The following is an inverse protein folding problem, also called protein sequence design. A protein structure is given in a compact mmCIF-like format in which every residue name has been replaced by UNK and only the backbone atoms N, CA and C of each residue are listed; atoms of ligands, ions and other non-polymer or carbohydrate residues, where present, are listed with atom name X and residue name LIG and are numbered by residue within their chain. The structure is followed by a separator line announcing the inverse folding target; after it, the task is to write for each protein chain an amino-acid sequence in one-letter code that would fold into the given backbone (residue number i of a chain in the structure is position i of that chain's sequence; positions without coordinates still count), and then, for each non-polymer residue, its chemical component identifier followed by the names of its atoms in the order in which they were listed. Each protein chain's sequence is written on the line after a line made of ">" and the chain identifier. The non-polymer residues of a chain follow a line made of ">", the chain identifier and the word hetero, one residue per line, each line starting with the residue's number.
data_IF_978708947335
#
_entry.id   IF_978708947335
#
_cell.length_a   1.000
_cell.length_b   1.000
_cell.length_c   1.000
_cell.angle_alpha   90.00
_cell.angle_beta   90.00
_cell.angle_gamma   90.00
#
_symmetry.space_group_name_H-M   'P 1'
#
loop_
_entity.id
_entity.type
_entity.pdbx_description
1 polymer ?
#
# COMPACT_ATOMS: atom_id res chain seq x y z
N UNK A 1 24.56 15.76 13.83
CA UNK A 1 23.75 16.32 12.95
C UNK A 1 24.07 16.84 11.73
N UNK A 2 23.59 16.22 10.38
CA UNK A 2 24.12 17.16 9.03
C UNK A 2 24.01 18.24 9.04
N UNK A 3 24.70 19.05 8.46
CA UNK A 3 24.87 20.38 7.80
C UNK A 3 23.89 20.92 7.06
N UNK A 4 23.31 19.82 5.81
CA UNK A 4 22.26 19.82 5.34
C UNK A 4 21.19 20.18 6.02
N UNK A 5 20.90 20.43 6.89
CA UNK A 5 19.62 20.34 7.53
C UNK A 5 19.06 21.79 8.25
N UNK A 6 19.98 22.89 8.28
CA UNK A 6 20.29 23.90 9.47
C UNK A 6 18.82 25.18 8.85
N UNK A 7 18.58 24.73 8.06
CA UNK A 7 17.06 25.40 7.47
C UNK A 7 16.08 24.60 7.38
N UNK A 8 15.99 23.38 8.09
CA UNK A 8 14.71 22.55 7.88
C UNK A 8 14.07 22.68 9.62
N UNK A 9 12.81 22.75 9.25
CA UNK A 9 12.15 23.12 11.34
C UNK A 9 11.74 21.13 11.50
N UNK A 10 12.22 20.74 12.13
CA UNK A 10 12.14 19.29 12.86
C UNK A 10 10.75 19.17 13.72
N UNK A 11 9.79 18.99 13.25
CA UNK A 11 8.72 19.10 14.54
C UNK A 11 8.57 17.44 14.95
N UNK A 12 8.92 17.48 16.04
CA UNK A 12 8.39 15.70 16.94
C UNK A 12 7.36 15.90 16.69
N UNK A 13 7.04 14.60 16.63
CA UNK A 13 5.57 14.33 16.43
C UNK A 13 5.26 12.70 17.16
N UNK A 14 4.47 12.56 17.95
CA UNK A 14 4.18 10.92 18.38
C UNK A 14 2.82 10.68 17.40
N UNK A 15 2.60 9.38 16.75
CA UNK A 15 1.96 9.27 15.95
C UNK A 15 1.50 7.65 16.66
N UNK A 16 0.15 6.83 15.92
CA UNK A 16 0.03 5.34 16.20
C UNK A 16 1.46 5.09 15.90
N UNK A 17 1.86 3.61 16.69
CA UNK A 17 3.37 2.61 16.48
C UNK A 17 2.86 1.65 15.80
N UNK A 18 3.46 0.96 15.03
CA UNK A 18 3.23 -0.29 15.09
C UNK A 18 3.85 -1.36 16.21
N UNK A 19 3.70 -2.22 16.13
CA UNK A 19 3.87 -3.28 17.48
C UNK A 19 4.54 -4.16 17.02
N UNK A 20 5.16 -4.38 15.36
CA UNK A 20 5.67 -5.96 15.00
C UNK A 20 7.02 -4.98 14.29
N UNK A 21 7.78 -5.47 13.50
CA UNK A 21 9.26 -4.96 12.82
C UNK A 21 9.22 -5.25 11.56
N UNK A 22 7.80 -5.28 10.72
CA UNK A 22 7.75 -5.55 8.99
C UNK A 22 6.26 -4.68 8.66
N UNK A 23 5.64 -4.26 9.54
CA UNK A 23 4.50 -2.84 9.18
C UNK A 23 5.03 -1.54 8.74
N UNK A 24 5.71 -1.38 8.99
CA UNK A 24 6.48 0.24 8.65
C UNK A 24 5.76 0.44 7.97
N UNK A 25 6.26 0.25 6.55
CA UNK A 25 5.90 1.01 5.12
C UNK A 25 4.19 0.60 5.32
N UNK A 26 3.68 0.20 5.19
CA UNK A 26 2.23 -0.12 5.46
C UNK A 26 1.70 1.58 6.80
N UNK A 27 2.23 1.69 7.68
CA UNK A 27 1.78 2.86 8.66
C UNK A 27 2.26 4.02 8.24
N UNK A 28 3.56 3.93 6.93
CA UNK A 28 4.11 5.34 5.91
C UNK A 28 2.84 5.41 5.35
N UNK A 29 2.30 4.39 4.62
CA UNK A 29 1.56 4.62 3.53
C UNK A 29 0.26 4.92 4.39
N UNK A 30 -0.55 4.59 5.08
CA UNK A 30 -1.83 4.70 6.21
C UNK A 30 -1.30 6.45 6.55
N UNK A 31 -0.39 6.80 7.01
CA UNK A 31 -0.36 8.43 7.37
C UNK A 31 -0.38 9.16 6.33
N UNK A 32 0.24 8.62 5.00
CA UNK A 32 -0.03 9.31 3.78
C UNK A 32 -1.41 9.62 3.24
N UNK A 33 -2.11 8.71 3.36
CA UNK A 33 -3.41 8.79 2.99
C UNK A 33 -4.21 9.57 3.81
N UNK A 34 -4.04 9.50 5.22
CA UNK A 34 -4.76 9.97 5.89
C UNK A 34 -4.16 11.71 6.45
N UNK A 35 -3.28 11.35 6.52
CA UNK A 35 -3.01 12.98 5.92
C UNK A 35 -3.50 13.98 4.58
N UNK A 36 -3.59 13.13 3.49
CA UNK A 36 -4.40 14.11 2.27
C UNK A 36 -5.69 13.73 1.98
N UNK A 37 -6.02 13.41 2.91
CA UNK A 37 -7.43 13.46 3.30
C UNK A 37 -8.44 13.94 4.57
N UNK A 38 -7.17 14.67 5.61
CA UNK A 38 -7.12 15.10 6.78
C UNK A 38 -6.78 15.97 7.00
N UNK A 39 -5.79 16.84 6.50
CA UNK A 39 -4.90 17.83 6.60
C UNK A 39 -6.07 19.18 6.14
N UNK A 40 -5.98 20.10 6.91
CA UNK A 40 -6.34 21.35 7.25
C UNK A 40 -5.96 21.89 5.86
N UNK A 41 -6.61 22.73 4.92
CA UNK A 41 -6.33 23.42 3.97
C UNK A 41 -5.20 24.61 4.40
N UNK A 42 -5.02 25.14 4.97
CA UNK A 42 -4.33 25.66 5.67
C UNK A 42 -3.20 25.32 7.03
N UNK A 43 -2.92 24.12 6.29
CA UNK A 43 -1.92 23.50 6.96
C UNK A 43 -0.58 24.20 7.54
N UNK A 44 -0.31 24.01 8.85
CA UNK A 44 0.79 24.24 9.20
C UNK A 44 1.57 23.41 10.68
N UNK A 45 2.82 22.73 10.58
CA UNK A 45 3.29 22.08 11.59
C UNK A 45 3.58 23.08 13.16
N UNK A 46 3.25 24.18 13.38
CA UNK A 46 3.21 24.58 14.29
C UNK A 46 1.76 25.19 15.09
N UNK A 47 0.53 24.46 14.13
CA UNK A 47 -0.75 24.83 14.39
C UNK A 47 -0.94 23.31 15.04
N UNK A 48 -0.43 22.69 14.92
CA UNK A 48 -0.95 21.39 15.66
C UNK A 48 -0.98 21.34 17.34
N UNK A 49 -2.06 20.72 17.48
CA UNK A 49 -1.55 20.73 19.06
C UNK A 49 -2.64 19.24 19.62
N UNK A 50 -2.60 18.98 20.99
CA UNK A 50 -2.66 17.99 21.15
C UNK A 50 -4.56 17.18 21.29
N UNK A 51 -5.09 18.16 20.79
CA UNK A 51 -6.94 18.32 20.59
C UNK A 51 -6.70 18.10 18.82
N UNK A 52 -5.83 17.92 18.27
CA UNK A 52 -5.98 18.04 16.97
C UNK A 52 -6.36 16.76 16.53
N UNK A 53 -7.66 16.63 15.29
CA UNK A 53 -8.10 15.18 15.15
C UNK A 53 -7.11 14.40 14.54
N UNK A 54 -6.15 14.94 13.85
CA UNK A 54 -4.82 14.64 12.85
C UNK A 54 -3.60 14.76 13.10
N UNK A 55 -2.25 13.79 13.02
CA UNK A 55 -1.20 14.04 13.83
C UNK A 55 -1.17 13.58 15.25
N UNK A 56 -1.52 12.76 15.89
CA UNK A 56 -1.97 12.54 17.06
C UNK A 56 -1.60 10.87 17.60
N UNK A 57 -1.02 10.69 18.59
CA UNK A 57 -0.84 9.24 19.29
C UNK A 57 -2.26 8.45 18.78
N UNK A 58 -3.87 8.82 19.22
CA UNK A 58 -4.72 8.13 18.63
C UNK A 58 -5.13 8.31 17.59
N UNK A 59 -4.19 9.01 16.15
CA UNK A 59 -4.92 9.53 14.86
C UNK A 59 -5.90 8.26 14.22
N UNK A 60 -5.60 6.57 14.75
CA UNK A 60 -6.11 5.62 14.11
C UNK A 60 -5.80 4.25 14.71
N UNK A 61 -6.11 3.46 14.75
CA UNK A 61 -5.62 1.97 15.93
C UNK A 61 -4.64 1.28 14.62
N UNK A 62 -3.89 0.84 15.19
CA UNK A 62 -2.82 -0.06 14.51
C UNK A 62 -3.13 -1.08 13.29
N UNK A 63 -4.37 -1.88 13.64
CA UNK A 63 -4.56 -2.87 12.97
C UNK A 63 -5.40 -2.31 11.37
N UNK A 64 -5.77 -0.68 11.46
CA UNK A 64 -6.33 -0.28 10.16
C UNK A 64 -5.22 -0.07 9.17
N UNK A 65 -3.92 0.16 9.98
CA UNK A 65 -2.70 0.27 9.30
C UNK A 65 -2.07 -0.71 8.30
N UNK A 66 -2.20 -2.07 9.25
CA UNK A 66 -1.83 -3.73 8.96
C UNK A 66 -2.58 -3.48 8.04
N UNK A 67 -3.57 -4.03 7.96
CA UNK A 67 -5.36 -4.50 7.04
C UNK A 67 -4.67 -3.51 5.33
N UNK A 68 -3.76 -2.63 5.16
CA UNK A 68 -2.98 -2.29 4.47
C UNK A 68 -2.80 -3.21 3.42
N UNK A 69 -2.10 -4.29 3.83
CA UNK A 69 -1.43 -5.23 3.35
C UNK A 69 -2.65 -5.88 2.26
N UNK A 70 -3.48 -6.86 2.80
CA UNK A 70 -4.71 -7.48 1.82
C UNK A 70 -5.69 -6.25 1.21
N UNK A 71 -5.46 -5.03 1.26
CA UNK A 71 -6.00 -4.27 0.32
C UNK A 71 -5.01 -3.84 -0.45
N UNK A 72 -3.68 -3.40 -0.66
CA UNK A 72 -2.57 -3.35 -1.20
C UNK A 72 -2.61 -4.58 -2.43
N UNK A 73 -2.59 -5.88 -1.66
CA UNK A 73 -2.35 -7.45 -2.50
C UNK A 73 -4.03 -6.73 -3.73
N UNK A 74 -5.16 -6.67 -3.29
CA UNK A 74 -6.49 -6.81 -3.90
C UNK A 74 -6.38 -6.01 -4.74
N UNK A 75 -5.17 -5.06 -4.59
CA UNK A 75 -5.44 -3.81 -5.49
C UNK A 75 -4.92 -4.10 -6.43
N UNK A 76 -3.53 -4.84 -6.57
CA UNK A 76 -2.56 -4.74 -7.33
C UNK A 76 -3.04 -6.09 -8.66
N UNK A 77 -4.02 -7.16 -7.65
CA UNK A 77 -4.41 -8.15 -8.45
C UNK A 77 -5.79 -7.54 -9.27
N UNK A 78 -6.73 -6.82 -9.07
CA UNK A 78 -7.44 -5.99 -10.11
C UNK A 78 -7.05 -5.43 -11.46
N UNK A 79 -5.79 -4.08 -10.82
CA UNK A 79 -4.43 -3.85 -11.61
C UNK A 79 -4.27 -4.86 -12.86
N UNK A 80 -3.73 -6.00 -12.44
CA UNK A 80 -3.01 -6.53 -13.39
C UNK A 80 -4.16 -7.32 -14.22
N UNK A 81 -5.43 -7.81 -13.42
CA UNK A 81 -6.31 -8.35 -14.46
C UNK A 81 -7.23 -7.64 -15.28
N UNK A 82 -7.60 -6.63 -14.88
CA UNK A 82 -7.62 -5.71 -15.63
C UNK A 82 -7.21 -5.13 -16.82
N UNK A 83 -5.52 -5.01 -16.47
CA UNK A 83 -4.77 -4.70 -18.26
C UNK A 83 -4.78 -6.43 -18.94
N UNK A 84 -4.87 -7.84 -18.06
CA UNK A 84 -4.75 -8.91 -19.19
C UNK A 84 -6.46 -8.43 -20.52
N UNK A 85 -7.30 -8.43 -19.51
CA UNK A 85 -8.57 -8.19 -20.18
C UNK A 85 -8.70 -6.61 -21.30
N UNK A 86 -8.15 -5.74 -21.14
CA UNK A 86 -8.00 -4.69 -22.06
C UNK A 86 -6.45 -5.21 -22.77
N UNK A 87 -5.46 -6.31 -22.75
CA UNK A 87 -4.92 -6.63 -24.16
C UNK A 87 -5.90 -7.35 -24.89
N UNK A 88 -6.41 -8.05 -24.44
CA UNK A 88 -7.45 -9.50 -25.02
C UNK A 88 -8.05 -8.85 -25.50
N UNK A 89 -9.08 -7.71 -25.06
CA UNK A 89 -9.90 -7.01 -26.12
C UNK A 89 -9.62 -6.22 -27.28
N UNK A 90 -7.82 -4.94 -27.26
CA UNK A 90 -7.19 -4.65 -28.24
C UNK A 90 -6.95 -5.49 -29.60
N UNK A 91 -6.94 -7.26 -28.86
CA UNK A 91 -6.01 -8.30 -29.93
C UNK A 91 -6.96 -8.76 -31.20
N UNK A 92 -8.47 -8.78 -30.35
CA UNK A 92 -9.66 -8.99 -31.01
C UNK A 92 -10.10 -8.83 -32.33
N UNK A 93 -9.35 -7.76 -32.93
CA UNK A 93 -9.96 -7.32 -34.72
C UNK A 93 -9.25 -8.13 -35.21
N UNK A 94 -8.93 -9.48 -35.21
CA UNK A 94 -8.42 -10.22 -36.46
C UNK A 94 -8.53 -11.42 -35.94
N UNK A 95 -9.43 -12.68 -36.11
CA UNK A 95 -9.67 -13.77 -36.20
C UNK A 95 -8.44 -14.71 -36.25
N UNK A 96 -8.16 -15.27 -35.31
CA UNK A 96 -7.72 -16.68 -35.73
C UNK A 96 -7.43 -17.87 -34.34
N UNK A 97 -8.40 -18.97 -34.49
CA UNK A 97 -8.71 -19.40 -33.41
C UNK A 97 -7.19 -20.75 -33.68
N UNK A 98 -6.20 -20.45 -32.30
CA UNK A 98 -5.51 -21.68 -31.82
C UNK A 98 -4.19 -21.52 -31.25
N UNK A 99 -4.41 -22.70 -30.11
CA UNK A 99 -2.90 -23.04 -29.22
C UNK A 99 -2.64 -21.95 -28.59
N UNK A 100 -2.93 -22.13 -27.35
CA UNK A 100 -2.29 -23.23 -26.39
C UNK A 100 -2.77 -23.16 -25.35
N UNK A 101 -3.44 -24.54 -24.79
CA UNK A 101 -3.65 -24.52 -23.21
C UNK A 101 -3.57 -26.27 -23.52
N UNK A 102 -1.67 -26.90 -23.20
CA UNK A 102 -1.61 -27.68 -22.78
C UNK A 102 -0.40 -27.19 -22.58
N UNK A 103 -0.39 -27.49 -20.89
CA UNK A 103 1.02 -28.27 -20.02
C UNK A 103 0.23 -28.87 -19.52
N UNK A 104 -0.13 -30.48 -19.91
CA UNK A 104 -0.58 -31.52 -19.04
C UNK A 104 0.12 -31.68 -17.92
N UNK A 105 -0.44 -32.11 -16.80
CA UNK A 105 0.16 -32.78 -15.76
C UNK A 105 0.35 -34.01 -15.99
N UNK A 106 1.53 -34.34 -15.84
CA UNK A 106 2.07 -36.21 -15.63
C UNK A 106 3.46 -36.36 -14.70
N UNK A 107 3.53 -35.69 -13.58
CA UNK A 107 4.71 -36.92 -12.74
C UNK A 107 3.86 -37.52 -11.82
N UNK A 108 3.54 -38.70 -11.89
CA UNK A 108 3.35 -39.64 -11.04
C UNK A 108 4.96 -40.41 -10.52
N UNK A 109 5.37 -40.46 -9.52
CA UNK A 109 6.34 -40.73 -9.15
C UNK A 109 6.67 -40.37 -7.35
N UNK A 110 6.16 -41.74 -6.87
CA UNK A 110 6.25 -42.08 -5.39
C UNK A 110 7.16 -42.26 -5.06
N UNK A 111 8.28 -41.16 -4.01
CA UNK A 111 9.16 -42.10 -2.92
C UNK A 111 8.76 -41.77 -1.24
N UNK A 112 9.06 -42.38 -0.98
CA UNK A 112 9.06 -42.19 0.86
C UNK A 112 10.32 -41.86 1.08
N UNK A 113 10.78 -40.62 2.09
CA UNK A 113 11.10 -40.95 3.41
C UNK A 113 10.28 -39.44 4.24
#
# INVERSE_FOLDING_TARGET
>A
MSSKFHNLWFVPLELPQQENSFDCGLFLLHYLELFLVEAPVYFSPFKITKLSNFLNPDWFLPSEASLKCTLIQRLIFELLENRYWEVSSAASSDEDQAKFLECNEHETGVQSF
#
